data_IF_018466020086
#
_entry.id   IF_018466020086
#
_cell.length_a   1.000
_cell.length_b   1.000
_cell.length_c   1.000
_cell.angle_alpha   90.00
_cell.angle_beta   90.00
_cell.angle_gamma   90.00
#
_symmetry.space_group_name_H-M   'P 1'
#
loop_
_entity.id
_entity.type
_entity.pdbx_description
1 polymer ?
#
# COMPACT_ATOMS: atom_id res chain seq x y z
N UNK A 1 -26.29 4.54 0.18
CA UNK A 1 -25.88 5.60 -0.84
C UNK A 1 -25.01 5.31 -1.63
N UNK A 2 -24.30 3.94 -1.73
CA UNK A 2 -23.28 3.80 -2.71
C UNK A 2 -23.69 2.69 -3.73
N UNK A 3 -25.23 2.65 -3.83
CA UNK A 3 -25.61 1.94 -5.41
C UNK A 3 -25.51 2.07 -6.33
N UNK A 4 -24.60 1.23 -7.48
CA UNK A 4 -24.85 1.65 -8.38
C UNK A 4 -26.24 1.62 -9.65
N UNK A 5 -26.86 0.97 -9.20
CA UNK A 5 -28.07 0.85 -9.63
C UNK A 5 -28.69 2.07 -9.32
N UNK A 6 -28.55 2.83 -8.28
CA UNK A 6 -28.99 4.39 -8.13
C UNK A 6 -28.47 5.41 -9.33
N UNK A 7 -28.84 5.98 -10.17
CA UNK A 7 -28.60 6.90 -11.69
C UNK A 7 -29.01 8.21 -10.59
N UNK A 8 -29.79 8.83 -10.00
CA UNK A 8 -29.78 10.13 -9.82
C UNK A 8 -29.90 10.14 -7.81
N UNK A 9 -29.60 11.08 -7.45
CA UNK A 9 -29.97 11.53 -5.96
C UNK A 9 -30.57 12.52 -5.76
N UNK A 10 -32.19 11.95 -5.25
CA UNK A 10 -32.58 14.00 -5.06
C UNK A 10 -33.26 13.93 -3.62
N UNK A 11 -33.10 15.11 -3.05
CA UNK A 11 -33.38 15.66 -1.83
C UNK A 11 -34.40 16.66 -2.24
N UNK A 12 -35.38 17.32 -1.64
CA UNK A 12 -36.18 18.20 -1.24
C UNK A 12 -36.09 19.04 -0.01
N UNK A 13 -36.33 20.28 0.01
CA UNK A 13 -36.01 20.79 1.48
C UNK A 13 -35.93 22.29 0.83
N UNK A 14 -35.84 23.81 1.93
CA UNK A 14 -35.50 24.72 1.84
C UNK A 14 -34.59 25.23 1.66
N UNK A 15 -33.65 24.70 2.27
CA UNK A 15 -31.62 24.76 2.21
C UNK A 15 -31.15 23.55 1.51
N UNK A 16 -30.18 24.36 0.66
CA UNK A 16 -29.58 23.43 0.12
C UNK A 16 -28.38 23.11 0.87
N UNK A 17 -27.36 24.10 1.65
CA UNK A 17 -26.76 24.02 2.36
C UNK A 17 -26.57 22.64 3.67
N UNK A 18 -27.92 23.00 4.02
CA UNK A 18 -27.93 21.23 4.80
C UNK A 18 -27.73 20.18 4.13
N UNK A 19 -28.39 20.07 3.57
CA UNK A 19 -28.42 18.35 2.32
C UNK A 19 -26.61 18.46 1.82
N UNK A 20 -26.45 19.51 1.55
CA UNK A 20 -24.53 19.03 1.09
C UNK A 20 -23.95 18.98 2.03
N UNK A 21 -24.20 19.23 3.34
CA UNK A 21 -22.89 18.91 4.55
C UNK A 21 -23.35 17.37 4.54
N UNK A 22 -24.49 16.81 4.82
CA UNK A 22 -24.85 15.15 4.92
C UNK A 22 -24.16 14.58 3.91
N UNK A 23 -24.06 15.24 2.66
CA UNK A 23 -23.97 14.43 1.31
C UNK A 23 -22.08 14.52 1.14
N UNK A 24 -21.46 16.12 1.62
CA UNK A 24 -20.04 15.78 1.28
C UNK A 24 -18.96 14.98 2.18
N UNK A 25 -19.70 14.41 3.17
CA UNK A 25 -18.77 13.65 3.76
C UNK A 25 -18.80 12.55 4.15
N UNK A 26 -20.05 11.95 2.78
CA UNK A 26 -19.75 10.38 2.85
C UNK A 26 -19.90 10.02 1.51
N UNK A 27 -20.34 10.87 0.10
CA UNK A 27 -20.19 10.54 -1.21
C UNK A 27 -18.86 10.93 -2.01
N UNK A 28 -18.93 9.84 -2.83
CA UNK A 28 -17.41 10.20 -3.74
C UNK A 28 -17.95 11.57 -4.65
N UNK A 29 -17.35 12.35 -5.35
CA UNK A 29 -17.58 13.09 -6.15
C UNK A 29 -18.33 12.63 -7.18
N UNK A 30 -17.89 11.66 -7.65
CA UNK A 30 -18.90 10.87 -9.01
C UNK A 30 -20.11 11.07 -8.93
N UNK A 31 -20.61 10.21 -7.23
CA UNK A 31 -21.87 10.41 -7.05
C UNK A 31 -22.35 11.71 -6.87
N UNK A 32 -21.72 11.87 -6.12
CA UNK A 32 -22.09 14.25 -5.78
C UNK A 32 -22.95 14.86 -7.02
N UNK A 33 -21.92 14.45 -8.53
CA UNK A 33 -22.48 14.80 -9.76
C UNK A 33 -23.58 14.17 -9.71
N UNK A 34 -24.21 13.17 -9.23
CA UNK A 34 -25.69 13.00 -9.57
C UNK A 34 -26.89 13.43 -8.80
N UNK A 35 -26.09 13.90 -8.05
CA UNK A 35 -27.20 14.36 -6.69
C UNK A 35 -28.01 15.63 -7.64
N UNK A 36 -29.32 15.83 -7.28
CA UNK A 36 -30.27 17.32 -7.31
C UNK A 36 -30.86 17.31 -6.35
N UNK A 37 -31.28 18.91 -6.13
CA UNK A 37 -31.66 19.29 -4.94
C UNK A 37 -32.93 19.81 -5.43
N UNK A 38 -34.24 20.00 -5.17
CA UNK A 38 -35.58 20.69 -4.87
C UNK A 38 -35.93 21.51 -4.14
N UNK A 39 -35.96 22.92 -4.52
CA UNK A 39 -36.32 23.88 -3.25
C UNK A 39 -37.94 24.62 -3.47
N UNK A 40 -38.32 23.85 -4.16
CA UNK A 40 -39.83 24.01 -4.31
C UNK A 40 -40.15 22.70 -5.26
N UNK A 41 -41.57 22.76 -4.94
CA UNK A 41 -42.59 21.33 -5.93
C UNK A 41 -42.80 21.80 -7.30
N UNK A 42 -42.33 21.02 -8.47
CA UNK A 42 -42.76 21.58 -9.56
C UNK A 42 -43.71 20.95 -10.20
N UNK A 43 -44.04 20.94 -11.08
CA UNK A 43 -45.45 20.41 -11.79
C UNK A 43 -44.80 19.15 -12.68
N UNK A 44 -45.47 17.61 -13.07
CA UNK A 44 -44.41 16.19 -13.02
C UNK A 44 -44.12 16.52 -14.73
N UNK A 45 -44.16 17.49 -15.58
CA UNK A 45 -43.33 17.64 -16.41
C UNK A 45 -42.27 18.03 -16.35
N UNK A 46 -42.43 18.95 -15.74
CA UNK A 46 -41.09 19.90 -15.62
C UNK A 46 -39.97 18.78 -14.72
N UNK A 47 -40.52 18.26 -14.14
CA UNK A 47 -39.55 17.43 -13.12
C UNK A 47 -39.67 16.26 -13.82
N UNK A 48 -40.42 15.61 -14.59
CA UNK A 48 -39.88 14.30 -15.34
C UNK A 48 -38.48 15.22 -16.84
N UNK A 49 -38.66 16.59 -17.13
CA UNK A 49 -37.94 16.87 -18.09
C UNK A 49 -36.34 17.36 -17.46
N UNK A 50 -36.28 17.75 -16.26
CA UNK A 50 -35.20 17.66 -15.36
C UNK A 50 -34.53 16.65 -14.71
N UNK A 51 -35.53 15.40 -14.17
CA UNK A 51 -34.73 14.25 -14.32
C UNK A 51 -34.12 13.45 -15.13
N UNK A 52 -35.17 13.52 -16.67
CA UNK A 52 -34.33 13.09 -17.74
C UNK A 52 -33.37 13.67 -18.44
N UNK A 53 -33.04 15.15 -18.26
CA UNK A 53 -32.09 15.48 -18.99
C UNK A 53 -30.39 15.16 -17.98
N UNK A 54 -30.98 15.26 -16.47
CA UNK A 54 -29.51 15.09 -15.56
C UNK A 54 -29.25 13.36 -15.99
N UNK A 55 -30.27 12.69 -16.20
CA UNK A 55 -30.27 11.23 -16.30
C UNK A 55 -29.36 10.88 -17.59
N UNK A 56 -29.76 11.23 -18.85
CA UNK A 56 -28.94 11.77 -20.14
C UNK A 56 -27.36 12.28 -20.10
N UNK A 57 -27.07 13.24 -19.09
CA UNK A 57 -25.69 13.65 -19.02
C UNK A 57 -25.41 12.50 -18.32
N UNK A 58 -25.95 11.96 -17.51
CA UNK A 58 -24.71 10.79 -16.60
C UNK A 58 -24.63 9.81 -17.60
N UNK A 59 -25.46 9.39 -18.76
CA UNK A 59 -25.24 8.24 -19.02
C UNK A 59 -24.33 8.95 -20.68
N UNK A 60 -24.31 10.06 -20.68
CA UNK A 60 -23.33 9.98 -22.20
C UNK A 60 -22.16 10.77 -21.23
N UNK A 61 -21.70 10.89 -19.99
CA UNK A 61 -20.48 11.13 -19.37
C UNK A 61 -19.43 10.29 -19.80
N UNK A 62 -18.62 10.41 -19.65
CA UNK A 62 -17.28 9.43 -19.84
C UNK A 62 -17.16 8.58 -18.66
N UNK A 63 -17.23 7.08 -19.36
CA UNK A 63 -17.52 5.68 -18.51
C UNK A 63 -16.22 5.68 -17.13
N UNK A 64 -14.88 6.00 -17.84
CA UNK A 64 -13.94 5.99 -16.88
C UNK A 64 -14.42 7.27 -15.41
N UNK A 65 -14.93 8.08 -15.67
CA UNK A 65 -15.05 9.12 -13.94
C UNK A 65 -16.75 8.73 -13.52
N UNK A 66 -17.35 7.87 -14.12
CA UNK A 66 -18.74 7.49 -13.76
C UNK A 66 -18.04 6.45 -13.14
N UNK A 67 -16.97 5.56 -13.19
CA UNK A 67 -17.13 4.40 -12.11
C UNK A 67 -16.12 4.56 -11.00
N UNK A 68 -15.94 3.51 -10.51
CA UNK A 68 -15.12 3.70 -9.03
C UNK A 68 -13.32 4.33 -9.80
N UNK A 69 -12.76 5.14 -8.56
CA UNK A 69 -11.85 4.97 -9.04
C UNK A 69 -10.58 4.16 -8.83
N UNK A 70 -10.61 3.48 -7.90
CA UNK A 70 -10.37 1.90 -7.06
C UNK A 70 -11.07 0.87 -7.01
N UNK A 71 -10.65 -0.01 -7.69
CA UNK A 71 -11.20 -1.14 -7.47
C UNK A 71 -9.54 -1.81 -6.84
N UNK A 72 -10.00 -2.29 -5.33
CA UNK A 72 -9.54 -3.27 -4.40
C UNK A 72 -9.84 -4.44 -4.96
N UNK A 73 -9.19 -5.64 -5.34
CA UNK A 73 -9.41 -6.91 -5.45
C UNK A 73 -8.82 -7.68 -4.60
N UNK A 74 -9.69 -8.99 -4.58
CA UNK A 74 -8.83 -10.24 -3.42
C UNK A 74 -10.05 -11.33 -4.49
N UNK A 75 -8.62 -12.21 -4.24
CA UNK A 75 -8.96 -14.10 -4.77
C UNK A 75 -8.59 -14.78 -2.95
N UNK A 76 -9.93 -15.17 -2.49
CA UNK A 76 -10.28 -15.83 -1.05
C UNK A 76 -10.52 -17.18 -1.48
N UNK A 77 -10.12 -18.02 -0.51
CA UNK A 77 -10.03 -19.68 -0.22
C UNK A 77 -10.30 -19.73 0.82
N UNK A 78 -11.74 -20.12 1.78
CA UNK A 78 -12.06 -20.71 2.98
C UNK A 78 -11.53 -19.42 4.12
N UNK A 79 -11.63 -18.26 3.57
CA UNK A 79 -11.23 -17.22 4.35
C UNK A 79 -11.63 -16.57 5.41
N UNK A 80 -13.65 -16.93 5.79
CA UNK A 80 -14.24 -16.87 6.78
C UNK A 80 -14.40 -15.40 7.17
N UNK A 81 -13.81 -16.00 8.68
CA UNK A 81 -13.80 -14.04 9.02
C UNK A 81 -12.76 -13.47 8.94
N UNK A 82 -11.87 -14.02 8.70
CA UNK A 82 -10.51 -13.30 8.54
C UNK A 82 -10.42 -11.85 7.43
N UNK A 83 -11.82 -12.47 6.64
CA UNK A 83 -12.32 -11.18 5.51
C UNK A 83 -12.90 -9.78 6.52
N UNK A 84 -12.89 -10.12 7.27
CA UNK A 84 -13.29 -8.81 7.88
C UNK A 84 -12.38 -8.03 8.57
N UNK A 85 -11.29 -8.19 8.85
CA UNK A 85 -9.92 -7.68 8.63
C UNK A 85 -9.86 -6.46 7.70
N UNK A 86 -9.21 -7.24 6.41
CA UNK A 86 -9.79 -6.23 5.50
C UNK A 86 -10.94 -5.78 4.65
N UNK A 87 -12.03 -6.11 5.54
CA UNK A 87 -13.42 -5.47 5.01
C UNK A 87 -13.35 -4.04 5.89
N UNK A 88 -12.95 -3.90 7.45
CA UNK A 88 -12.85 -3.28 8.19
C UNK A 88 -11.73 -1.95 8.16
N UNK A 89 -10.24 -2.58 7.89
CA UNK A 89 -9.54 -1.35 6.45
C UNK A 89 -10.01 -1.13 5.75
N UNK A 90 -10.46 -1.24 4.98
CA UNK A 90 -10.77 -1.23 3.19
C UNK A 90 -11.96 0.46 3.84
N UNK A 91 -13.03 -0.02 4.94
CA UNK A 91 -14.20 0.97 5.33
C UNK A 91 -13.53 2.21 5.78
N UNK A 92 -11.96 2.21 6.49
CA UNK A 92 -12.00 3.58 7.20
C UNK A 92 -10.97 4.75 5.97
N UNK A 93 -11.33 3.92 4.84
CA UNK A 93 -10.03 4.64 3.35
C UNK A 93 -10.37 5.79 3.51
N UNK A 94 -9.68 6.82 3.96
CA UNK A 94 -9.99 8.44 3.71
C UNK A 94 -10.27 8.83 2.34
N UNK A 95 -10.13 8.32 1.23
CA UNK A 95 -10.27 8.43 0.18
C UNK A 95 -11.63 6.90 -0.35
N UNK A 96 -12.88 8.19 -0.67
CA UNK A 96 -14.22 7.18 -0.47
C UNK A 96 -14.47 6.57 -1.84
N UNK A 97 -14.05 6.47 -2.82
CA UNK A 97 -14.07 6.65 -3.59
C UNK A 97 -13.37 5.16 -4.56
N UNK A 98 -14.14 3.82 -3.82
CA UNK A 98 -13.46 2.56 -4.05
C UNK A 98 -14.22 2.26 -4.00
N UNK A 99 -14.85 0.82 -4.95
CA UNK A 99 -15.32 -0.39 -4.81
C UNK A 99 -14.60 -1.59 -4.65
N UNK A 100 -14.65 -3.24 -3.85
CA UNK A 100 -13.85 -4.13 -3.70
C UNK A 100 -14.91 -5.65 -4.30
N UNK A 101 -13.98 -5.87 -4.90
CA UNK A 101 -14.16 -6.88 -5.56
C UNK A 101 -13.38 -8.32 -5.19
N UNK A 102 -14.57 -8.94 -4.88
CA UNK A 102 -14.41 -10.24 -4.44
C UNK A 102 -14.41 -11.48 -5.11
N UNK A 103 -13.65 -12.56 -5.62
CA UNK A 103 -13.33 -13.62 -5.97
C UNK A 103 -13.12 -14.86 -5.70
N UNK A 104 -14.38 -15.67 -4.85
CA UNK A 104 -14.50 -16.99 -4.25
C UNK A 104 -13.75 -17.91 -5.03
N UNK A 105 -12.65 -18.94 -4.71
CA UNK A 105 -12.58 -20.08 -5.16
C UNK A 105 -12.44 -21.43 -4.61
N UNK A 106 -12.99 -21.18 -3.47
CA UNK A 106 -13.49 -22.15 -2.61
C UNK A 106 -14.50 -23.21 -3.54
N UNK A 107 -14.13 -24.51 -3.26
CA UNK A 107 -15.11 -25.31 -4.09
C UNK A 107 -16.36 -25.24 -3.13
N UNK A 108 -16.63 -25.27 -1.99
CA UNK A 108 -17.52 -25.20 -1.81
C UNK A 108 -18.77 -24.05 -1.59
N UNK A 109 -19.83 -24.39 -1.17
CA UNK A 109 -21.08 -23.22 -1.59
C UNK A 109 -21.22 -22.55 -0.27
N UNK A 110 -20.82 -23.17 1.19
CA UNK A 110 -20.99 -22.68 2.10
C UNK A 110 -19.97 -20.84 2.77
N UNK A 111 -18.85 -21.38 2.33
CA UNK A 111 -18.02 -19.67 2.27
C UNK A 111 -18.58 -19.13 1.64
N UNK A 112 -19.18 -18.80 0.10
CA UNK A 112 -19.62 -17.67 -0.74
C UNK A 112 -20.71 -17.75 -0.16
N UNK A 113 -21.95 -17.86 0.84
CA UNK A 113 -22.81 -17.70 1.26
C UNK A 113 -22.61 -17.16 2.46
N UNK A 114 -21.65 -17.81 3.06
CA UNK A 114 -20.85 -16.42 4.24
C UNK A 114 -20.62 -15.21 3.97
N UNK A 115 -19.86 -14.91 2.91
CA UNK A 115 -19.07 -13.72 2.31
C UNK A 115 -20.48 -12.80 1.95
N UNK A 116 -21.67 -13.73 1.17
CA UNK A 116 -22.84 -13.05 0.54
C UNK A 116 -23.49 -12.51 1.99
N UNK A 117 -23.95 -12.74 2.72
CA UNK A 117 -25.03 -12.96 4.47
C UNK A 117 -24.39 -11.50 5.06
N UNK A 118 -22.40 -11.67 5.14
CA UNK A 118 -21.77 -10.30 6.10
C UNK A 118 -21.55 -9.35 5.10
N UNK A 119 -21.23 -9.56 4.21
CA UNK A 119 -20.66 -8.46 3.18
C UNK A 119 -21.69 -7.73 1.70
N UNK A 120 -22.66 -8.04 1.30
CA UNK A 120 -23.37 -8.07 0.25
C UNK A 120 -24.37 -6.53 1.23
N UNK A 121 -24.90 -6.12 2.15
CA UNK A 121 -24.92 -4.70 3.02
C UNK A 121 -24.47 -3.32 2.31
N UNK A 122 -23.00 -3.69 2.11
CA UNK A 122 -22.49 -2.43 1.34
C UNK A 122 -22.33 -2.91 -0.26
N UNK A 123 -22.82 -1.62 -0.52
CA UNK A 123 -22.86 -1.27 -2.54
C UNK A 123 -21.82 -1.52 -3.11
N UNK A 124 -20.54 -1.00 -2.09
CA UNK A 124 -19.34 -1.12 -3.21
C UNK A 124 -18.83 -2.46 -3.21
N UNK A 125 -19.27 -3.63 -2.70
CA UNK A 125 -18.92 -4.61 -2.81
C UNK A 125 -19.23 -5.67 -3.76
N UNK A 126 -18.40 -6.04 -4.82
CA UNK A 126 -19.05 -6.90 -5.70
C UNK A 126 -18.39 -8.61 -5.41
N UNK A 127 -19.47 -9.69 -5.01
CA UNK A 127 -19.09 -10.96 -4.61
C UNK A 127 -18.71 -11.80 -6.35
N UNK A 128 -18.02 -12.22 -6.71
CA UNK A 128 -18.18 -13.18 -7.56
C UNK A 128 -17.54 -15.00 -6.96
N UNK A 129 -18.45 -15.95 -7.51
CA UNK A 129 -17.79 -17.25 -6.92
C UNK A 129 -17.49 -17.78 -8.79
N UNK A 130 -16.15 -18.79 -8.88
CA UNK A 130 -16.21 -19.48 -9.57
C UNK A 130 -16.63 -20.87 -9.69
N UNK A 131 -16.96 -21.42 -10.49
CA UNK A 131 -17.82 -22.48 -11.11
C UNK A 131 -17.16 -23.59 -10.61
N UNK A 132 -15.43 -23.59 -10.59
CA UNK A 132 -14.84 -24.72 -10.25
C UNK A 132 -13.18 -23.86 -9.80
N UNK A 133 -12.57 -24.56 -8.49
CA UNK A 133 -11.18 -24.55 -8.15
C UNK A 133 -10.36 -24.22 -9.20
N UNK A 134 -9.57 -22.67 -9.71
CA UNK A 134 -8.70 -22.94 -10.57
C UNK A 134 -7.47 -23.91 -10.04
N UNK A 135 -7.02 -24.24 -9.17
CA UNK A 135 -5.32 -24.54 -8.82
C UNK A 135 -4.14 -23.79 -9.24
N UNK A 136 -4.61 -22.48 -9.73
CA UNK A 136 -3.57 -21.06 -10.13
C UNK A 136 -4.06 -20.30 -9.61
N UNK A 137 -3.27 -19.55 -8.59
CA UNK A 137 -3.42 -17.83 -8.27
C UNK A 137 -3.41 -17.33 -9.04
N UNK A 138 -2.42 -17.28 -10.05
CA UNK A 138 -2.33 -16.16 -11.07
C UNK A 138 -3.61 -16.13 -11.97
N UNK A 139 -3.86 -17.34 -12.34
CA UNK A 139 -5.53 -17.50 -13.22
C UNK A 139 -6.98 -16.45 -12.03
N UNK A 140 -6.89 -16.85 -10.95
CA UNK A 140 -7.53 -16.33 -10.01
C UNK A 140 -7.42 -14.70 -9.97
N UNK A 141 -6.50 -14.23 -9.87
CA UNK A 141 -6.15 -12.67 -9.78
C UNK A 141 -6.09 -12.31 -10.99
N UNK A 142 -6.19 -12.68 -12.41
CA UNK A 142 -6.13 -12.20 -13.83
C UNK A 142 -7.75 -12.05 -13.97
N UNK A 143 -8.52 -12.80 -13.32
CA UNK A 143 -9.81 -12.78 -13.16
C UNK A 143 -10.53 -11.74 -12.60
N UNK A 144 -9.98 -11.91 -11.09
CA UNK A 144 -10.49 -10.79 -10.60
C UNK A 144 -10.48 -9.30 -11.05
N UNK A 145 -8.72 -9.05 -11.45
CA UNK A 145 -8.50 -7.86 -12.04
C UNK A 145 -9.05 -7.19 -13.27
N UNK A 146 -9.49 -8.81 -14.07
CA UNK A 146 -10.59 -8.18 -15.07
C UNK A 146 -12.11 -7.81 -14.80
N UNK A 147 -12.74 -8.38 -13.49
CA UNK A 147 -13.79 -7.85 -12.96
C UNK A 147 -13.58 -6.18 -12.52
N UNK A 148 -12.35 -5.72 -12.17
CA UNK A 148 -12.59 -4.49 -11.69
C UNK A 148 -12.85 -3.92 -12.42
N UNK A 149 -13.87 -2.37 -12.03
CA UNK A 149 -13.91 -1.19 -13.12
C UNK A 149 -13.27 0.25 -12.33
N UNK A 150 -12.27 0.18 -11.70
CA UNK A 150 -11.32 1.29 -11.24
C UNK A 150 -10.15 1.41 -12.41
N UNK A 151 -9.78 3.00 -12.54
CA UNK A 151 -8.65 3.07 -13.42
C UNK A 151 -7.40 3.22 -12.41
N UNK A 152 -7.69 2.57 -11.22
CA UNK A 152 -6.89 2.19 -10.34
C UNK A 152 -6.68 0.43 -9.58
N UNK A 153 -6.18 -0.29 -9.33
CA UNK A 153 -6.05 -1.67 -8.86
C UNK A 153 -5.14 -2.04 -7.48
N UNK A 154 -5.57 -2.28 -6.52
CA UNK A 154 -4.66 -2.57 -5.14
C UNK A 154 -5.06 -4.30 -5.01
N UNK A 155 -3.86 -4.56 -5.09
CA UNK A 155 -4.41 -6.29 -4.48
C UNK A 155 -4.26 -6.06 -3.11
N UNK A 156 -5.41 -7.00 -2.66
CA UNK A 156 -5.76 -7.01 -1.14
C UNK A 156 -5.71 -8.17 -0.72
N UNK A 157 -4.97 -9.16 -0.03
CA UNK A 157 -4.94 -10.37 0.64
C UNK A 157 -6.50 -10.02 1.57
N UNK A 158 -7.17 -10.97 1.90
CA UNK A 158 -8.25 -10.93 2.27
C UNK A 158 -8.03 -11.40 3.63
N UNK A 159 -7.37 -11.84 4.87
CA UNK A 159 -6.47 -11.44 6.01
C UNK A 159 -5.55 -10.32 6.43
N UNK A 160 -5.41 -9.28 5.66
CA UNK A 160 -4.36 -8.39 5.93
C UNK A 160 -5.12 -6.48 5.81
N UNK A 161 -4.69 -5.95 6.15
CA UNK A 161 -5.06 -4.60 6.62
C UNK A 161 -4.48 -3.55 5.53
N UNK A 162 -5.25 -2.59 5.30
CA UNK A 162 -4.42 -0.95 4.53
C UNK A 162 -5.00 0.02 5.55
N UNK A 163 -3.93 1.01 5.76
CA UNK A 163 -3.54 2.20 6.68
C UNK A 163 -5.15 2.59 5.41
N UNK A 164 -5.35 3.95 6.71
CA UNK A 164 -6.37 4.82 5.96
C UNK A 164 -5.92 5.55 5.00
N UNK A 165 -4.96 5.87 4.84
CA UNK A 165 -4.90 7.19 3.88
C UNK A 165 -3.89 6.47 2.34
N UNK A 166 -4.24 5.04 2.57
CA UNK A 166 -3.17 4.12 1.82
C UNK A 166 -3.87 4.60 -0.03
N UNK A 167 -5.10 4.67 0.04
CA UNK A 167 -5.48 5.16 -1.59
C UNK A 167 -5.22 6.31 -1.46
N UNK A 168 -5.67 7.57 -0.94
CA UNK A 168 -5.92 8.34 -0.84
C UNK A 168 -4.11 9.43 -1.44
N UNK A 169 -2.87 8.62 -0.87
CA UNK A 169 -1.78 8.54 -0.83
C UNK A 169 -1.43 8.14 -2.50
N UNK A 170 -2.27 7.21 -2.73
CA UNK A 170 -1.71 6.39 -4.30
C UNK A 170 -2.24 7.52 -5.51
N UNK A 171 -3.92 7.83 -5.12
CA UNK A 171 -4.46 8.77 -6.04
C UNK A 171 -3.91 10.04 -6.39
N UNK A 172 -3.08 10.90 -5.32
CA UNK A 172 -2.33 11.85 -5.81
C UNK A 172 -1.13 11.69 -6.46
N UNK A 173 -0.46 10.29 -5.66
CA UNK A 173 0.61 9.82 -7.09
C UNK A 173 0.41 10.14 -8.86
N UNK A 174 -0.92 8.56 -8.72
CA UNK A 174 -1.34 8.89 -10.11
C UNK A 174 -1.79 10.08 -10.96
N UNK A 175 -2.10 10.91 -10.05
CA UNK A 175 -2.87 11.97 -10.77
C UNK A 175 -2.18 12.86 -10.73
N UNK A 176 -0.89 13.09 -10.31
CA UNK A 176 -0.17 13.80 -10.43
C UNK A 176 0.70 14.15 -11.55
N UNK A 177 1.20 12.53 -11.87
CA UNK A 177 2.55 11.74 -13.22
C UNK A 177 1.53 10.83 -13.63
N UNK A 178 0.81 10.46 -14.83
CA UNK A 178 -0.17 9.93 -15.72
C UNK A 178 0.81 9.05 -16.27
N UNK A 179 2.40 8.93 -16.08
CA UNK A 179 3.19 7.79 -16.54
C UNK A 179 3.34 6.78 -15.79
N UNK A 180 3.09 7.11 -14.35
CA UNK A 180 3.51 6.20 -12.85
C UNK A 180 2.28 5.31 -13.69
N UNK A 181 3.42 4.26 -13.31
CA UNK A 181 2.03 2.84 -13.74
C UNK A 181 1.68 1.90 -12.39
N UNK A 182 2.84 2.49 -11.34
CA UNK A 182 2.97 1.14 -10.10
C UNK A 182 3.52 2.32 -9.05
N UNK A 183 2.71 2.09 -7.88
CA UNK A 183 3.05 2.06 -6.52
C UNK A 183 3.19 1.62 -6.05
N UNK A 184 4.02 1.57 -4.47
CA UNK A 184 4.19 0.72 -3.32
C UNK A 184 4.44 1.30 -2.15
N UNK A 185 4.43 0.99 -1.51
CA UNK A 185 4.71 1.81 0.29
C UNK A 185 5.32 0.64 1.19
N UNK A 186 5.66 0.77 2.18
CA UNK A 186 6.27 -0.08 3.37
C UNK A 186 5.03 -0.18 4.11
N UNK A 187 5.47 -1.64 4.82
CA UNK A 187 4.67 -2.74 5.07
C UNK A 187 4.52 -2.94 6.66
N UNK A 188 4.30 -3.56 7.68
CA UNK A 188 4.37 -4.23 9.23
C UNK A 188 3.52 -6.24 8.85
N UNK A 189 4.48 -6.66 9.52
CA UNK A 189 4.14 -7.79 9.77
C UNK A 189 4.13 -8.13 11.15
N UNK A 190 3.03 -8.63 11.44
CA UNK A 190 2.55 -8.92 12.71
C UNK A 190 1.93 -10.14 12.79
N UNK A 191 2.05 -10.82 14.04
CA UNK A 191 1.47 -12.56 14.48
C UNK A 191 -0.12 -11.84 14.53
N UNK A 192 -0.86 -13.48 14.22
CA UNK A 192 -2.37 -13.13 14.97
C UNK A 192 -2.54 -12.86 16.06
N UNK A 193 -1.40 -13.14 17.42
CA UNK A 193 -2.06 -12.12 18.15
C UNK A 193 -1.75 -10.53 18.38
N UNK A 194 -1.26 -10.17 17.18
CA UNK A 194 -0.75 -8.44 17.35
C UNK A 194 0.54 -8.50 17.65
N UNK A 195 1.53 -9.30 17.96
CA UNK A 195 3.15 -9.38 17.95
C UNK A 195 3.94 -8.98 16.83
N UNK A 196 5.23 -8.13 16.88
CA UNK A 196 5.81 -7.95 15.59
C UNK A 196 6.78 -9.22 15.45
N UNK A 197 6.33 -9.47 13.82
CA UNK A 197 7.79 -10.15 13.12
C UNK A 197 8.26 -9.38 12.33
N UNK A 198 9.87 -10.02 12.11
CA UNK A 198 10.40 -9.12 11.65
C UNK A 198 11.12 -10.66 10.63
N UNK A 199 11.88 -10.47 9.66
CA UNK A 199 12.95 -10.70 8.79
C UNK A 199 14.38 -10.87 9.60
N UNK A 200 14.77 -9.69 9.90
CA UNK A 200 15.81 -9.44 10.75
C UNK A 200 16.21 -8.18 9.73
N UNK A 201 17.55 -7.60 9.91
CA UNK A 201 18.05 -6.54 9.44
C UNK A 201 18.79 -6.66 8.80
N UNK A 202 19.27 -8.02 8.05
CA UNK A 202 19.62 -8.78 6.05
C UNK A 202 17.93 -8.73 5.43
N UNK A 203 17.30 -8.21 5.86
CA UNK A 203 16.05 -8.14 5.08
C UNK A 203 16.15 -7.62 3.61
N UNK A 204 15.62 -7.69 2.64
CA UNK A 204 15.84 -7.25 1.33
C UNK A 204 17.38 -7.22 0.56
N UNK A 205 18.29 -8.29 1.35
CA UNK A 205 19.61 -8.02 0.89
C UNK A 205 20.13 -7.36 1.50
N UNK A 206 19.63 -6.57 2.63
CA UNK A 206 20.34 -5.15 3.27
C UNK A 206 20.01 -4.10 2.57
N UNK A 207 19.10 -4.44 2.13
CA UNK A 207 18.60 -2.51 0.70
C UNK A 207 17.55 -2.06 1.40
N UNK A 208 16.68 -2.92 2.42
CA UNK A 208 15.72 -3.02 3.59
C UNK A 208 16.60 -2.57 4.57
N UNK A 209 15.44 -1.78 6.07
CA UNK A 209 15.22 -1.50 7.19
C UNK A 209 13.89 -1.75 7.86
N UNK A 210 14.35 -1.44 9.47
CA UNK A 210 13.00 -1.29 10.10
C UNK A 210 13.06 0.19 11.17
N UNK A 211 11.86 0.13 11.17
CA UNK A 211 11.13 1.41 12.24
C UNK A 211 10.32 1.18 12.86
N UNK A 212 10.01 1.57 14.39
CA UNK A 212 9.48 1.06 15.11
C UNK A 212 8.07 2.49 15.10
N UNK A 213 7.14 2.56 14.84
CA UNK A 213 5.60 3.45 14.92
C UNK A 213 4.68 2.75 15.42
N UNK A 214 4.02 4.03 16.35
CA UNK A 214 2.61 3.96 16.79
C UNK A 214 1.56 3.58 16.02
N UNK A 215 0.54 2.17 16.14
CA UNK A 215 -0.37 2.28 15.41
C UNK A 215 -1.27 1.16 16.78
N UNK A 216 -2.65 2.24 16.87
CA UNK A 216 -3.39 1.49 17.29
C UNK A 216 -3.36 1.18 18.59
N UNK A 217 -2.46 2.28 19.44
CA UNK A 217 -1.71 2.02 21.03
C UNK A 217 -1.15 1.02 21.14
N UNK A 218 -0.28 0.38 19.86
CA UNK A 218 0.42 -0.46 19.94
C UNK A 218 2.22 0.08 18.93
N UNK A 219 3.10 -0.34 19.60
CA UNK A 219 4.30 0.03 18.76
C UNK A 219 4.56 -1.64 17.94
N UNK A 220 4.74 -0.97 16.75
CA UNK A 220 4.73 -1.98 15.58
C UNK A 220 6.05 -1.54 15.15
N UNK A 221 6.61 -2.86 14.27
CA UNK A 221 7.81 -2.89 13.96
C UNK A 221 7.43 -2.65 11.84
N UNK A 222 7.67 -1.60 11.57
CA UNK A 222 7.48 -1.58 10.17
C UNK A 222 8.70 -1.64 8.96
N UNK A 223 8.52 -3.00 8.45
CA UNK A 223 9.64 -3.00 7.99
C UNK A 223 9.75 -2.22 6.34
N UNK A 224 10.59 -1.35 5.86
CA UNK A 224 10.78 -0.46 4.76
C UNK A 224 10.99 -1.00 3.68
N UNK A 225 10.39 -1.03 3.19
CA UNK A 225 10.25 -1.45 1.01
C UNK A 225 11.53 -1.11 0.34
N UNK A 226 12.67 -1.76 -0.11
CA UNK A 226 13.76 -1.07 -0.95
C UNK A 226 13.64 -0.54 -2.08
N UNK A 227 14.25 0.43 -2.54
CA UNK A 227 14.56 1.12 -3.61
C UNK A 227 14.47 0.20 -4.60
N UNK A 228 14.44 0.50 -6.26
CA UNK A 228 13.88 -0.58 -7.39
C UNK A 228 15.97 -0.70 -7.80
N UNK A 229 16.23 -1.47 -8.28
CA UNK A 229 17.91 -1.72 -8.69
C UNK A 229 17.83 -3.28 -8.77
N UNK A 230 18.57 -3.37 -10.01
CA UNK A 230 19.07 -5.08 -10.18
C UNK A 230 19.25 -6.05 -9.16
N UNK A 231 19.76 -5.51 -7.99
CA UNK A 231 20.01 -6.20 -6.69
C UNK A 231 18.59 -6.63 -6.23
N UNK A 232 18.09 -5.25 -5.65
CA UNK A 232 16.57 -5.53 -5.25
C UNK A 232 15.49 -6.56 -5.83
N UNK A 233 15.59 -6.25 -7.45
CA UNK A 233 15.18 -7.08 -8.05
C UNK A 233 15.10 -8.72 -8.14
N UNK A 234 16.57 -9.03 -7.50
CA UNK A 234 17.66 -10.35 -8.03
C UNK A 234 16.25 -11.34 -7.09
N UNK A 235 15.91 -10.80 -5.85
CA UNK A 235 14.98 -11.85 -5.09
C UNK A 235 13.35 -11.33 -4.73
N UNK A 236 12.56 -12.61 -4.43
CA UNK A 236 11.35 -12.13 -3.95
C UNK A 236 11.19 -11.68 -2.39
N UNK A 237 11.72 -11.62 -1.42
CA UNK A 237 12.32 -11.04 -0.65
C UNK A 237 12.57 -9.56 -0.77
N UNK A 238 13.30 -9.10 -1.48
CA UNK A 238 13.95 -8.03 -1.86
C UNK A 238 13.40 -7.26 -2.90
N UNK A 239 12.19 -7.82 -3.40
CA UNK A 239 11.04 -6.78 -4.46
C UNK A 239 10.16 -6.02 -3.54
N UNK A 240 9.23 -4.71 -4.30
CA UNK A 240 7.98 -4.23 -3.30
C UNK A 240 7.12 -5.39 -2.96
N UNK A 241 6.70 -5.66 -1.51
CA UNK A 241 5.98 -6.52 -0.82
C UNK A 241 4.35 -5.47 -0.95
N UNK A 242 3.59 -5.52 -0.63
CA UNK A 242 2.00 -5.12 -0.54
C UNK A 242 2.29 -3.85 0.57
N UNK A 243 1.56 -2.62 0.31
CA UNK A 243 0.56 -2.51 -0.71
C UNK A 243 0.66 -2.36 -2.08
N UNK A 244 0.27 -3.46 -3.43
CA UNK A 244 0.99 -3.52 -4.39
C UNK A 244 -0.19 -2.66 -5.39
N UNK A 245 0.01 -1.63 -6.17
CA UNK A 245 -1.04 -0.66 -6.83
C UNK A 245 -0.17 -0.27 -8.06
N UNK A 246 -1.70 -0.97 -9.29
CA UNK A 246 -1.35 -0.19 -10.51
C UNK A 246 -2.38 0.44 -11.24
N UNK A 247 -1.68 1.43 -12.00
CA UNK A 247 -2.49 2.01 -12.86
C UNK A 247 -3.27 0.62 -13.56
N UNK A 248 -4.72 0.51 -14.14
CA UNK A 248 -5.27 -0.79 -14.48
C UNK A 248 -4.82 -0.73 -15.43
N UNK A 249 -4.37 -0.03 -16.46
CA UNK A 249 -4.18 -0.49 -18.05
C UNK A 249 -2.72 -0.52 -18.16
N UNK A 250 -2.04 0.01 -16.81
CA UNK A 250 -0.63 -0.52 -17.31
C UNK A 250 -0.37 -1.82 -16.39
N UNK A 251 -0.83 -2.51 -16.03
CA UNK A 251 -0.95 -3.85 -15.71
C UNK A 251 -1.52 -4.86 -16.16
N UNK A 252 -2.59 -4.44 -17.29
CA UNK A 252 -3.12 -5.17 -18.90
C UNK A 252 -2.32 -5.24 -19.70
N UNK A 253 -1.64 -3.60 -19.65
CA UNK A 253 -0.54 -3.51 -20.72
C UNK A 253 0.99 -4.28 -20.52
N UNK A 254 1.27 -4.56 -19.45
CA UNK A 254 2.46 -5.36 -19.09
C UNK A 254 2.13 -7.00 -19.06
N UNK A 255 0.53 -7.33 -19.37
CA UNK A 255 0.02 -8.99 -19.71
C UNK A 255 0.02 -9.30 -17.74
N UNK A 256 -0.51 -8.81 -17.69
CA UNK A 256 -1.10 -9.09 -16.36
C UNK A 256 -0.38 -10.18 -15.21
N UNK A 257 -1.30 -10.83 -14.35
CA UNK A 257 -0.46 -12.01 -14.01
C UNK A 257 -0.47 -13.55 -14.83
N UNK A 258 0.65 -14.41 -14.67
CA UNK A 258 0.55 -15.71 -15.31
C UNK A 258 -0.06 -16.67 -14.94
N UNK A 259 -0.95 -17.28 -15.26
CA UNK A 259 -2.12 -18.64 -15.00
C UNK A 259 -1.41 -19.36 -14.73
N UNK A 260 0.23 -19.69 -15.43
CA UNK A 260 1.01 -21.01 -15.05
C UNK A 260 2.48 -20.84 -14.40
N UNK A 261 2.26 -19.93 -13.80
CA UNK A 261 3.02 -20.08 -12.20
C UNK A 261 2.76 -20.21 -10.96
N UNK A 262 2.42 -21.68 -10.37
CA UNK A 262 2.50 -22.36 -9.34
C UNK A 262 2.99 -21.81 -7.82
N UNK A 263 4.10 -20.82 -7.92
CA UNK A 263 4.41 -19.85 -6.71
C UNK A 263 4.79 -18.95 -7.79
N UNK A 264 5.18 -17.62 -7.31
CA UNK A 264 5.99 -16.45 -7.68
C UNK A 264 5.48 -15.84 -9.11
N UNK A 265 4.09 -15.65 -9.05
CA UNK A 265 3.48 -14.58 -9.79
C UNK A 265 3.89 -13.62 -9.65
N UNK A 266 3.45 -12.83 -8.60
CA UNK A 266 3.68 -11.99 -8.33
C UNK A 266 5.50 -11.17 -8.26
N UNK A 267 6.21 -12.04 -8.22
CA UNK A 267 7.67 -12.04 -8.00
C UNK A 267 8.08 -11.74 -10.09
N UNK A 268 7.90 -12.42 -10.39
CA UNK A 268 7.36 -12.16 -12.55
C UNK A 268 6.99 -10.58 -12.32
N UNK A 269 5.64 -10.68 -11.97
CA UNK A 269 5.17 -9.48 -12.38
C UNK A 269 5.79 -8.58 -12.10
N UNK A 270 6.00 -8.37 -10.95
CA UNK A 270 7.33 -7.33 -10.22
C UNK A 270 8.52 -6.88 -11.14
N UNK A 271 9.32 -7.97 -11.84
CA UNK A 271 9.92 -8.11 -12.89
C UNK A 271 9.79 -7.32 -14.09
N UNK A 272 8.43 -7.68 -14.43
CA UNK A 272 7.79 -6.62 -15.70
C UNK A 272 7.53 -5.42 -15.42
N UNK A 273 7.15 -5.29 -13.97
CA UNK A 273 6.55 -4.01 -13.79
C UNK A 273 7.90 -3.11 -14.12
N UNK A 274 8.56 -3.73 -12.73
CA UNK A 274 9.96 -2.46 -12.83
C UNK A 274 10.77 -2.04 -14.45
N UNK A 275 10.41 -2.89 -15.53
CA UNK A 275 10.84 -2.30 -16.60
C UNK A 275 9.96 -1.86 -17.60
N UNK A 276 8.76 -1.91 -16.95
CA UNK A 276 7.79 -1.35 -18.61
C UNK A 276 6.75 0.02 -17.91
N UNK A 277 6.96 -0.06 -16.57
CA UNK A 277 6.05 1.01 -15.87
C UNK A 277 6.95 2.31 -15.17
N UNK A 278 6.80 3.46 -14.94
CA UNK A 278 7.52 4.64 -13.67
C UNK A 278 6.83 3.67 -12.72
N UNK A 279 7.82 4.10 -11.73
CA UNK A 279 7.51 3.23 -10.26
C UNK A 279 7.75 4.18 -9.26
N UNK A 280 6.81 4.77 -8.36
CA UNK A 280 6.92 5.27 -7.13
C UNK A 280 7.03 4.48 -5.79
N UNK A 281 7.80 5.69 -5.24
CA UNK A 281 7.72 4.03 -3.44
C UNK A 281 7.37 5.23 -2.95
N UNK A 282 5.66 4.99 -1.81
CA UNK A 282 5.77 6.04 -1.07
C UNK A 282 6.28 5.58 0.37
N UNK A 283 7.21 6.27 1.28
CA UNK A 283 8.05 5.33 2.06
C UNK A 283 7.28 5.96 3.60
N UNK A 284 5.67 5.65 3.88
CA UNK A 284 5.03 5.54 4.98
C UNK A 284 4.54 3.63 5.16
N UNK A 285 3.61 3.81 6.14
CA UNK A 285 3.51 2.45 6.56
C UNK A 285 2.08 2.02 5.73
N UNK A 286 2.13 1.87 5.10
CA UNK A 286 0.69 1.31 3.65
C UNK A 286 -0.17 0.28 4.14
N UNK A 287 0.62 -0.90 4.55
CA UNK A 287 -0.10 -2.41 4.71
C UNK A 287 0.15 -2.84 5.93
N UNK A 288 -0.60 -3.88 6.54
CA UNK A 288 -0.52 -5.04 7.83
C UNK A 288 -0.63 -5.96 7.32
N UNK A 289 0.49 -6.98 7.23
CA UNK A 289 0.40 -8.51 7.07
C UNK A 289 0.18 -9.19 7.71
N UNK A 290 -0.43 -10.28 7.94
CA UNK A 290 -1.05 -10.99 9.43
C UNK A 290 -0.07 -12.19 9.06
N UNK A 291 0.93 -12.77 10.05
CA UNK A 291 1.78 -14.03 10.24
C UNK A 291 0.96 -14.88 10.91
N UNK A 292 0.62 -16.69 10.24
CA UNK A 292 0.21 -17.68 11.17
C UNK A 292 1.66 -17.52 12.43
N UNK A 293 0.86 -18.38 13.64
CA UNK A 293 1.88 -18.74 14.37
C UNK A 293 3.00 -20.57 14.49
N UNK A 294 2.18 -21.14 13.26
CA UNK A 294 2.45 -22.33 12.83
C UNK A 294 3.14 -22.68 11.87
N UNK A 295 3.81 -21.44 11.47
CA UNK A 295 4.64 -21.38 10.22
C UNK A 295 4.54 -21.98 8.93
N UNK A 296 2.33 -22.04 8.85
CA UNK A 296 1.67 -22.40 7.98
C UNK A 296 1.84 -21.28 6.87
N UNK A 297 2.02 -20.37 7.03
CA UNK A 297 2.28 -19.28 5.65
C UNK A 297 2.14 -19.94 4.40
N UNK A 298 1.18 -19.56 3.44
CA UNK A 298 1.55 -20.41 2.29
C UNK A 298 3.25 -20.26 1.36
N UNK A 299 3.83 -19.19 1.99
CA UNK A 299 5.01 -18.96 1.20
C UNK A 299 5.71 -19.67 1.71
N UNK A 300 5.75 -20.05 3.13
CA UNK A 300 6.95 -21.24 4.02
C UNK A 300 6.73 -22.58 4.23
N UNK A 301 5.45 -22.85 3.54
CA UNK A 301 4.57 -24.39 3.16
C UNK A 301 5.67 -24.84 1.24
N UNK A 302 5.91 -23.48 0.64
CA UNK A 302 6.46 -23.70 -0.54
C UNK A 302 7.35 -23.36 -1.44
N UNK A 303 8.07 -23.02 0.11
CA UNK A 303 9.86 -22.64 0.17
C UNK A 303 10.35 -23.47 -0.75
N UNK A 304 10.81 -24.81 -0.52
CA UNK A 304 11.39 -25.28 -1.26
C UNK A 304 10.98 -25.35 -3.37
N UNK A 305 9.79 -25.72 -3.11
CA UNK A 305 9.14 -25.13 -4.98
C UNK A 305 9.61 -23.77 -4.84
N UNK A 306 9.71 -22.52 -4.18
CA UNK A 306 9.98 -21.31 -4.60
C UNK A 306 11.59 -21.22 -5.01
N UNK A 307 12.57 -22.09 -4.09
CA UNK A 307 13.90 -22.32 -4.72
C UNK A 307 14.35 -22.63 -5.58
N UNK A 308 13.74 -23.89 -5.96
CA UNK A 308 13.54 -24.82 -7.26
C UNK A 308 13.23 -23.57 -8.41
N UNK A 309 11.91 -22.88 -9.06
CA UNK A 309 11.40 -22.40 -9.45
C UNK A 309 11.90 -21.16 -9.69
N UNK A 310 11.92 -20.47 -8.93
CA UNK A 310 12.07 -19.17 -8.89
C UNK A 310 13.54 -18.75 -9.03
N UNK A 311 14.23 -18.97 -8.14
CA UNK A 311 15.48 -18.47 -7.68
C UNK A 311 16.56 -19.29 -9.08
N UNK A 312 15.75 -20.83 -9.15
CA UNK A 312 17.13 -21.22 -10.17
C UNK A 312 16.78 -21.09 -11.76
N UNK A 313 16.04 -20.81 -12.35
CA UNK A 313 15.26 -20.93 -13.57
C UNK A 313 14.25 -19.52 -13.73
N UNK A 314 13.56 -19.08 -12.52
CA UNK A 314 12.48 -17.99 -13.44
C UNK A 314 13.42 -16.73 -13.50
N UNK A 315 14.29 -16.22 -12.36
CA UNK A 315 15.35 -15.72 -12.28
C UNK A 315 15.60 -15.10 -13.25
N UNK A 316 16.97 -16.18 -13.72
CA UNK A 316 18.06 -16.06 -14.46
C UNK A 316 17.28 -15.47 -16.13
N UNK A 317 16.37 -16.59 -16.16
CA UNK A 317 15.32 -16.17 -17.21
C UNK A 317 15.27 -14.59 -17.41
N UNK A 318 13.86 -14.22 -16.33
CA UNK A 318 13.78 -13.12 -16.74
C UNK A 318 14.85 -12.05 -16.36
N UNK A 319 15.63 -12.42 -16.14
CA UNK A 319 16.65 -11.25 -15.89
C UNK A 319 17.40 -11.07 -17.38
N UNK A 320 17.92 -12.05 -18.37
CA UNK A 320 17.91 -12.15 -19.64
C UNK A 320 16.74 -11.93 -20.29
N UNK A 321 15.85 -12.24 -20.36
CA UNK A 321 14.90 -11.81 -21.06
C UNK A 321 14.08 -10.46 -20.87
N UNK A 322 14.18 -10.12 -20.08
CA UNK A 322 13.34 -8.61 -19.55
C UNK A 322 14.87 -7.66 -19.82
N UNK A 323 15.87 -8.42 -20.11
CA UNK A 323 17.38 -7.17 -20.04
C UNK A 323 17.70 -6.53 -18.74
N UNK A 324 17.17 -7.21 -17.35
CA UNK A 324 17.11 -6.34 -16.40
C UNK A 324 17.94 -5.52 -16.14
N UNK A 325 19.32 -5.93 -16.30
CA UNK A 325 20.86 -5.14 -15.75
C UNK A 325 20.72 -4.43 -16.93
N UNK A 326 20.46 -4.03 -18.21
CA UNK A 326 20.51 -3.48 -19.13
C UNK A 326 19.80 -1.65 -18.90
N UNK A 327 18.42 -2.64 -18.66
CA UNK A 327 17.38 -1.41 -18.16
C UNK A 327 18.15 -0.37 -17.44
N UNK A 328 18.62 -1.46 -15.85
CA UNK A 328 18.86 -0.54 -14.68
C UNK A 328 20.30 0.25 -15.10
N UNK A 329 21.04 -0.30 -15.89
CA UNK A 329 22.59 0.37 -16.29
C UNK A 329 21.69 1.88 -17.05
N UNK A 330 20.74 1.93 -18.02
CA UNK A 330 20.20 3.01 -18.74
C UNK A 330 19.46 4.18 -17.68
N UNK A 331 18.85 3.51 -16.39
CA UNK A 331 18.99 4.04 -15.35
C UNK A 331 19.57 4.54 -14.41
N UNK A 332 20.72 4.71 -14.51
CA UNK A 332 21.62 4.28 -12.98
C UNK A 332 21.55 3.77 -12.16
N UNK A 333 20.41 2.77 -12.32
CA UNK A 333 20.46 1.82 -11.11
C UNK A 333 21.13 0.58 -11.33
N UNK A 334 21.70 0.25 -11.65
CA UNK A 334 22.94 -0.67 -12.36
C UNK A 334 24.02 -1.19 -10.38
N UNK A 335 24.00 -1.90 -10.39
CA UNK A 335 25.37 -2.49 -8.73
C UNK A 335 25.45 -3.30 -9.27
N UNK A 336 26.77 -3.20 -8.77
CA UNK A 336 27.79 -4.28 -8.93
C UNK A 336 28.46 -5.19 -8.08
N UNK A 337 27.83 -5.60 -6.99
CA UNK A 337 28.24 -5.83 -5.58
C UNK A 337 28.59 -7.47 -5.46
N UNK A 338 28.67 -7.67 -4.63
CA UNK A 338 29.36 -9.45 -4.69
C UNK A 338 28.96 -10.18 -3.25
N UNK A 339 28.95 -9.26 -2.16
CA UNK A 339 28.92 -9.19 -0.46
C UNK A 339 27.70 -8.28 -0.93
N UNK A 340 26.38 -8.81 -0.09
CA UNK A 340 25.13 -8.63 0.99
C UNK A 340 25.78 -7.93 2.05
N UNK A 341 25.94 -6.47 2.26
CA UNK A 341 25.75 -6.22 3.86
C UNK A 341 24.92 -5.20 4.05
N UNK A 342 24.07 -4.58 4.92
CA UNK A 342 23.48 -3.90 5.18
C UNK A 342 24.19 -2.52 4.57
N UNK A 343 22.98 -1.66 3.62
CA UNK A 343 23.79 -0.33 2.51
C UNK A 343 24.34 0.86 3.55
N UNK A 344 23.87 0.84 5.35
CA UNK A 344 24.39 1.57 5.78
C UNK A 344 25.40 1.27 6.49
N UNK A 345 26.05 0.14 6.65
CA UNK A 345 27.13 -0.34 7.05
C UNK A 345 28.19 -0.53 5.89
N UNK A 346 28.21 0.24 4.26
CA UNK A 346 28.94 0.15 3.48
C UNK A 346 29.43 1.84 3.52
N UNK A 347 31.32 2.14 3.63
CA UNK A 347 31.38 3.06 3.74
C UNK A 347 31.45 3.92 2.25
N UNK A 348 31.36 4.54 2.19
CA UNK A 348 31.55 5.70 0.51
C UNK A 348 30.51 5.48 -0.44
N UNK A 349 29.22 4.40 -0.08
CA UNK A 349 28.42 3.82 -0.85
C UNK A 349 27.21 4.71 -1.41
N UNK A 350 26.94 5.03 -2.66
CA UNK A 350 26.10 5.80 -3.62
C UNK A 350 25.02 4.27 -3.82
N UNK A 351 23.60 4.61 -2.87
CA UNK A 351 22.60 3.65 -3.48
C UNK A 351 21.70 4.51 -4.65
N UNK A 352 22.19 3.21 -5.32
CA UNK A 352 21.54 3.57 -6.74
C UNK A 352 20.23 2.73 -7.14
N UNK A 353 19.56 3.27 -7.66
CA UNK A 353 17.90 3.03 -7.61
C UNK A 353 17.27 4.33 -9.29
N UNK A 354 15.98 3.23 -9.71
CA UNK A 354 15.28 4.09 -10.68
C UNK A 354 14.11 4.72 -10.27
N UNK A 355 13.29 4.02 -9.36
CA UNK A 355 11.99 4.70 -8.46
C UNK A 355 12.42 6.05 -7.93
N UNK A 356 10.92 6.63 -8.14
CA UNK A 356 10.85 8.18 -7.75
C UNK A 356 10.87 7.63 -5.87
N UNK A 357 10.82 8.69 -5.14
CA UNK A 357 10.42 8.73 -3.51
C UNK A 357 9.28 9.74 -3.64
N UNK A 358 8.44 9.78 -3.44
CA UNK A 358 7.30 10.71 -3.38
C UNK A 358 6.70 10.51 -1.59
N UNK A 359 6.74 11.38 -0.83
CA UNK A 359 5.74 11.30 0.39
C UNK A 359 5.21 12.82 0.73
N UNK A 360 4.05 12.91 0.75
CA UNK A 360 3.17 14.54 0.57
C UNK A 360 2.90 14.48 2.15
N UNK A 361 3.43 13.78 2.81
CA UNK A 361 2.71 14.51 4.48
C UNK A 361 3.68 15.30 5.00
N UNK A 362 4.81 15.08 4.87
CA UNK A 362 5.82 15.82 5.67
C UNK A 362 6.89 17.21 4.39
N UNK A 363 6.84 17.88 4.99
CA UNK A 363 7.88 18.94 4.44
C UNK A 363 9.43 18.97 5.21
N UNK A 364 9.07 18.66 6.21
CA UNK A 364 11.16 18.27 7.02
C UNK A 364 11.15 16.97 7.62
N UNK A 365 11.84 16.59 7.48
CA UNK A 365 12.38 15.23 8.33
C UNK A 365 13.41 15.78 9.48
N UNK A 366 13.40 14.99 10.66
CA UNK A 366 14.55 15.10 11.90
C UNK A 366 14.77 14.28 12.53
N UNK A 367 15.97 13.85 12.33
CA UNK A 367 16.72 12.56 12.94
C UNK A 367 17.64 12.82 13.73
N UNK A 368 17.01 12.27 15.17
CA UNK A 368 17.90 12.36 16.12
C UNK A 368 18.21 10.70 16.63
N UNK A 369 19.89 11.29 16.65
CA UNK A 369 20.46 10.25 16.81
C UNK A 369 20.93 10.36 18.51
N UNK A 370 20.73 9.36 19.11
CA UNK A 370 20.95 8.65 20.56
C UNK A 370 20.05 9.25 21.58
N UNK A 371 19.67 8.47 22.00
CA UNK A 371 18.66 8.88 23.44
C UNK A 371 19.16 9.95 24.29
N UNK A 372 20.03 9.96 24.93
CA UNK A 372 20.92 11.35 25.51
C UNK A 372 20.98 12.51 24.86
N UNK A 373 20.79 12.24 23.79
CA UNK A 373 20.84 13.49 22.67
C UNK A 373 19.57 14.24 22.68
N UNK A 374 18.17 12.99 22.04
CA UNK A 374 16.86 13.33 22.66
C UNK A 374 16.80 13.83 23.73
N UNK A 375 16.47 13.97 24.96
CA UNK A 375 16.52 14.27 26.42
C UNK A 375 17.20 15.55 26.62
N UNK A 376 18.23 15.93 25.99
CA UNK A 376 18.76 17.21 26.10
C UNK A 376 18.06 17.87 24.96
N UNK A 377 17.56 17.96 23.82
CA UNK A 377 16.77 18.64 23.16
C UNK A 377 15.40 18.73 23.42
N UNK A 378 15.21 18.04 23.93
CA UNK A 378 13.61 17.79 24.36
C UNK A 378 12.46 18.79 24.20
N UNK A 379 12.63 19.73 24.66
CA UNK A 379 11.62 21.09 24.53
C UNK A 379 11.79 21.61 22.94
N UNK A 380 13.04 21.87 22.41
CA UNK A 380 13.30 21.79 21.06
C UNK A 380 12.36 20.55 19.83
N UNK A 381 12.85 19.94 20.44
CA UNK A 381 11.80 18.67 19.63
C UNK A 381 10.26 19.02 19.97
N UNK A 382 10.17 18.92 21.07
CA UNK A 382 8.28 19.19 21.25
C UNK A 382 7.78 20.29 20.88
N UNK A 383 8.72 21.61 20.60
CA UNK A 383 8.44 22.63 19.84
C UNK A 383 8.36 22.88 17.80
N UNK A 384 9.06 21.73 17.28
CA UNK A 384 9.44 21.17 16.02
C UNK A 384 8.12 20.59 16.08
N UNK A 385 7.26 19.46 16.98
CA UNK A 385 6.65 18.50 16.53
C UNK A 385 5.45 19.22 16.68
N UNK A 386 4.87 20.44 17.27
CA UNK A 386 3.89 20.99 16.99
C UNK A 386 3.38 21.19 15.32
N UNK A 387 4.31 21.21 14.93
CA UNK A 387 3.63 21.03 12.74
C UNK A 387 3.73 19.69 12.74
N UNK A 388 2.47 19.47 12.28
CA UNK A 388 2.23 18.05 11.54
C UNK A 388 2.99 18.09 10.54
N UNK A 389 3.14 18.53 9.78
CA UNK A 389 3.73 18.19 8.77
C UNK A 389 5.53 18.06 8.97
N UNK A 390 6.41 18.08 9.79
CA UNK A 390 7.42 17.30 10.45
C UNK A 390 7.88 15.81 10.71
N UNK A 391 8.02 15.42 10.35
CA UNK A 391 8.73 13.80 10.48
C UNK A 391 9.77 13.39 11.48
N UNK A 392 9.52 12.79 12.32
CA UNK A 392 10.60 12.46 13.24
C UNK A 392 11.16 11.08 13.07
N UNK A 393 12.59 10.45 13.47
CA UNK A 393 13.17 9.49 13.49
C UNK A 393 14.05 9.46 14.44
N UNK A 394 13.66 8.65 15.79
CA UNK A 394 14.93 8.83 16.94
C UNK A 394 15.58 7.49 17.08
N UNK A 395 16.65 7.13 16.40
CA UNK A 395 17.60 6.09 15.83
C UNK A 395 18.67 5.84 17.40
N UNK A 396 19.39 5.03 17.96
CA UNK A 396 19.59 4.47 19.14
C UNK A 396 20.39 3.59 18.84
N UNK A 397 21.84 3.21 19.61
CA UNK A 397 22.66 2.03 18.86
C UNK A 397 23.18 1.46 20.61
N UNK A 398 22.62 2.11 21.89
CA UNK A 398 22.94 1.67 22.99
C UNK A 398 21.87 1.04 23.74
N UNK A 399 20.64 1.54 23.77
CA UNK A 399 19.43 1.40 24.15
C UNK A 399 18.59 0.61 23.53
N UNK A 400 17.82 -0.10 24.43
CA UNK A 400 16.85 -0.92 24.17
C UNK A 400 15.15 -0.47 23.10
N UNK A 401 14.78 -0.96 22.45
CA UNK A 401 13.88 -0.51 21.57
C UNK A 401 12.51 -0.44 22.64
N UNK A 402 12.32 -1.02 23.50
CA UNK A 402 11.55 -0.70 24.64
C UNK A 402 11.75 0.25 25.87
N UNK A 403 13.26 0.79 25.64
CA UNK A 403 13.33 2.17 26.49
C UNK A 403 12.91 3.64 25.55
N UNK A 404 13.45 3.34 24.42
CA UNK A 404 12.60 4.24 23.16
C UNK A 404 11.50 4.35 23.30
N UNK A 405 10.18 3.51 23.22
CA UNK A 405 8.99 3.26 23.00
C UNK A 405 8.72 3.74 24.50
N UNK A 406 9.16 3.49 25.50
CA UNK A 406 8.73 3.83 26.53
C UNK A 406 8.97 5.42 27.46
N UNK A 407 9.96 6.27 26.68
CA UNK A 407 10.36 7.43 26.49
C UNK A 407 9.30 7.84 25.46
N UNK A 408 9.12 7.79 24.72
CA UNK A 408 8.41 8.46 23.45
C UNK A 408 6.84 8.60 24.05
N UNK A 409 6.21 7.16 24.68
CA UNK A 409 4.97 7.23 25.48
C UNK A 409 4.97 8.18 26.76
N UNK A 410 6.09 8.06 27.73
CA UNK A 410 5.97 9.07 28.69
C UNK A 410 5.26 10.30 28.00
N UNK A 411 6.07 10.82 27.12
CA UNK A 411 6.45 12.04 26.54
C UNK A 411 4.96 12.53 25.70
N UNK A 412 3.95 11.42 25.36
CA UNK A 412 3.17 11.67 24.52
C UNK A 412 3.60 12.17 23.37
N UNK A 413 4.43 11.79 22.95
CA UNK A 413 5.54 11.73 21.42
C UNK A 413 4.67 10.52 20.39
N UNK A 414 3.70 10.55 20.60
CA UNK A 414 3.48 9.04 19.76
C UNK A 414 3.79 9.27 17.84
N UNK A 415 3.77 10.20 17.34
CA UNK A 415 4.64 10.35 15.72
C UNK A 415 5.68 10.08 15.56
N UNK A 416 6.65 10.44 17.12
CA UNK A 416 7.81 9.74 16.69
C UNK A 416 8.28 8.65 16.37
N UNK A 417 9.36 8.27 15.41
CA UNK A 417 9.51 7.11 15.63
C UNK A 417 10.65 6.45 15.52
N UNK A 418 11.13 5.56 16.13
CA UNK A 418 11.90 4.85 17.01
C UNK A 418 12.42 3.88 16.48
N UNK A 419 14.02 3.38 16.03
CA UNK A 419 14.59 2.00 16.39
C UNK A 419 15.77 1.80 16.66
N UNK A 420 16.32 0.85 16.75
CA UNK A 420 17.64 0.34 17.48
C UNK A 420 18.25 -0.62 16.67
N UNK A 421 19.60 -0.05 15.79
CA UNK A 421 20.16 -0.53 15.26
C UNK A 421 21.61 -0.87 16.59
N UNK A 422 21.73 -2.16 16.62
CA UNK A 422 23.11 -2.51 17.62
C UNK A 422 24.39 -2.68 16.64
N UNK A 423 25.52 -2.42 17.25
CA UNK A 423 26.59 -2.49 16.73
C UNK A 423 26.71 -1.44 15.47
N UNK A 424 26.14 -0.55 15.66
CA UNK A 424 26.77 0.78 14.58
C UNK A 424 27.15 1.68 15.18
N UNK A 425 27.95 2.54 14.38
CA UNK A 425 28.54 3.60 14.85
C UNK A 425 27.32 4.84 14.56
N UNK A 426 27.58 6.08 14.97
CA UNK A 426 26.97 7.14 14.69
C UNK A 426 26.90 7.85 13.33
N UNK A 427 28.05 7.29 12.67
CA UNK A 427 28.09 7.64 10.62
C UNK A 427 27.00 6.30 10.68
N UNK A 428 27.33 5.31 10.54
CA UNK A 428 26.37 3.99 10.17
C UNK A 428 24.55 4.29 10.49
N UNK A 429 24.51 5.11 11.42
CA UNK A 429 23.10 5.57 12.07
C UNK A 429 22.76 6.42 10.90
N UNK A 430 23.25 7.76 11.22
CA UNK A 430 23.36 8.72 10.11
C UNK A 430 22.93 8.02 8.48
N UNK A 431 23.79 7.07 7.95
CA UNK A 431 23.68 6.10 6.93
C UNK A 431 22.33 5.94 6.31
N UNK A 432 21.93 5.31 7.43
CA UNK A 432 20.93 4.49 8.00
C UNK A 432 19.28 5.45 7.53
N UNK A 433 19.65 6.79 8.41
CA UNK A 433 18.64 7.91 8.10
C UNK A 433 18.57 8.31 6.39
N UNK A 434 19.89 8.26 5.88
CA UNK A 434 19.85 8.96 4.82
C UNK A 434 19.62 8.08 3.84
N UNK A 435 19.67 6.89 3.47
CA UNK A 435 19.75 5.80 2.57
C UNK A 435 18.54 4.97 2.74
N UNK A 436 18.21 5.01 3.92
CA UNK A 436 16.61 3.58 3.70
C UNK A 436 15.55 4.69 4.57
N UNK A 437 15.60 5.36 5.41
CA UNK A 437 14.10 5.78 5.93
C UNK A 437 13.77 7.28 5.02
N UNK A 438 14.90 8.04 4.58
CA UNK A 438 14.78 9.77 4.22
C UNK A 438 13.65 9.23 3.38
N UNK A 439 12.33 10.25 3.04
CA UNK A 439 11.38 10.21 1.95
C UNK A 439 11.11 11.83 1.58
N UNK A 440 12.21 12.63 1.97
CA UNK A 440 11.62 14.45 1.68
C UNK A 440 13.07 14.89 1.60
N UNK A 441 13.43 15.93 0.85
CA UNK A 441 15.09 16.49 0.62
C UNK A 441 15.05 17.83 1.88
N UNK A 442 14.23 18.19 2.50
CA UNK A 442 14.44 19.03 3.37
C UNK A 442 14.79 18.03 4.64
N UNK A 443 15.77 18.18 5.56
CA UNK A 443 16.27 17.31 6.76
C UNK A 443 17.01 17.76 7.59
N UNK A 444 17.03 17.46 8.94
CA UNK A 444 18.18 17.91 9.94
C UNK A 444 18.10 16.66 10.58
N UNK A 445 19.67 16.08 11.07
CA UNK A 445 20.24 15.66 11.94
C UNK A 445 20.38 16.03 13.44
N UNK A 446 20.04 15.46 14.63
CA UNK A 446 20.70 16.42 15.52
C UNK A 446 21.01 15.60 16.14
N UNK A 447 22.68 15.55 16.17
CA UNK A 447 23.27 14.71 17.10
C UNK A 447 24.81 15.37 16.94
N UNK A 448 25.74 14.84 17.76
CA UNK A 448 27.12 15.32 17.55
C UNK A 448 28.08 13.95 17.58
N UNK A 449 28.72 13.86 16.49
CA UNK A 449 29.73 12.64 16.71
C UNK A 449 30.61 12.77 17.80
#
# INVERSE_FOLDING_TARGET
>A
MFDSNNHLLLTYGRDKNQYLKDIDSVLPERIKKRWIHLTTMYDVEVLNRLLNHNYMNIVLENPVTMRPCFSLFTTCYKSYDKIFRAYNSIKTQCFLDWEWVILDDSPEDEHFLFLKLHLLSDKRIRLYKRSENSGSIGNVKNEAVMLCRGKYVLEMDHDDEILPDTLLDAVNVFENDPDVGFVYMNFANLYENGDNFSYGDMFGLGYSGYYCQKHNGKWINVAVSPNINNISLSHIVAIPNHPRIWRKSSLIDIGNYSEFLPVSDDYELLLRTAVKTKIVKIPKLGYIQYMNHGNNNFSLIRNSEINRLCTQHLHPRCFSDLKINEYMNQNNALENLSNFTPIWKRENYEYKYCNKIINSDYKKQYCVIGLDVFRKNIEHIKNLYKDPENDFLLLDNKNNIDVLTCELDKLMLDKIKCYKLADCSFEELKRFFLLIYKGCDDYEIIGTS
#
